data_IF_252713024673
#
_entry.id   IF_252713024673
#
_cell.length_a   1.000
_cell.length_b   1.000
_cell.length_c   1.000
_cell.angle_alpha   90.00
_cell.angle_beta   90.00
_cell.angle_gamma   90.00
#
_symmetry.space_group_name_H-M   'P 1'
#
loop_
_entity.id
_entity.type
_entity.pdbx_description
1 polymer ?
#
# COMPACT_ATOMS: atom_id res chain seq x y z
N UNK A 1 17.60 2.07 -17.36
CA UNK A 1 16.41 2.30 -16.09
C UNK A 1 16.14 3.37 -15.43
N UNK A 2 15.30 4.45 -15.42
CA UNK A 2 15.20 5.92 -14.82
C UNK A 2 16.32 5.87 -13.86
N UNK A 3 16.86 6.90 -13.44
CA UNK A 3 17.72 6.68 -12.08
C UNK A 3 16.84 6.93 -10.94
N UNK A 4 15.68 7.13 -10.51
CA UNK A 4 15.05 7.05 -9.61
C UNK A 4 14.13 5.46 -9.28
N UNK A 5 14.07 4.75 -10.23
CA UNK A 5 14.09 3.25 -9.85
C UNK A 5 14.86 2.46 -9.55
N UNK A 6 16.33 2.84 -10.39
CA UNK A 6 17.40 2.53 -9.77
C UNK A 6 17.53 2.72 -8.56
N UNK A 7 17.54 3.68 -7.92
CA UNK A 7 17.70 4.28 -6.57
C UNK A 7 16.47 3.63 -5.15
N UNK A 8 15.43 3.19 -6.16
CA UNK A 8 14.77 2.53 -5.57
C UNK A 8 15.00 0.97 -5.05
N UNK A 9 14.96 0.43 -6.13
CA UNK A 9 15.59 -1.12 -6.09
C UNK A 9 16.81 -0.89 -5.32
N UNK A 10 18.06 -0.12 -5.37
CA UNK A 10 18.55 -0.59 -4.64
C UNK A 10 18.67 -0.59 -2.97
N UNK A 11 17.30 0.75 -2.77
CA UNK A 11 17.09 0.84 -1.51
C UNK A 11 16.14 -0.50 -0.92
N UNK A 12 15.45 -1.23 -1.77
CA UNK A 12 14.61 -2.57 -1.22
C UNK A 12 15.78 -3.40 -1.39
N UNK A 13 16.68 -3.58 -2.04
CA UNK A 13 17.51 -4.81 -2.04
C UNK A 13 18.40 -4.66 -1.20
N UNK A 14 18.84 -3.79 -0.67
CA UNK A 14 19.76 -3.52 0.29
C UNK A 14 19.91 -2.50 1.61
N UNK A 15 18.11 -2.27 1.94
CA UNK A 15 17.63 -2.17 3.45
C UNK A 15 16.28 -2.36 3.67
N UNK A 16 15.36 -2.02 2.57
CA UNK A 16 14.12 -1.96 2.87
C UNK A 16 13.68 -3.31 3.31
N UNK A 17 14.41 -4.61 2.80
CA UNK A 17 13.59 -5.86 2.80
C UNK A 17 14.78 -6.72 3.81
N UNK A 18 15.73 -6.42 4.60
CA UNK A 18 16.86 -6.57 5.66
C UNK A 18 15.60 -6.81 6.75
N UNK A 19 16.16 -8.02 7.49
CA UNK A 19 15.65 -8.72 8.66
C UNK A 19 15.84 -7.93 9.72
N UNK A 20 15.27 -7.55 10.74
CA UNK A 20 15.24 -6.72 11.98
C UNK A 20 15.43 -7.50 12.90
N UNK A 21 14.55 -8.42 13.07
CA UNK A 21 14.19 -9.57 14.49
C UNK A 21 12.67 -10.00 14.17
N UNK A 22 12.73 -11.18 14.69
CA UNK A 22 10.96 -11.57 14.88
C UNK A 22 10.47 -11.46 13.65
N UNK A 23 11.16 -11.95 12.55
CA UNK A 23 10.59 -12.36 11.66
C UNK A 23 10.35 -11.31 10.68
N UNK A 24 10.58 -9.85 11.16
CA UNK A 24 9.70 -8.58 10.71
C UNK A 24 11.29 -7.68 9.60
N UNK A 25 10.64 -7.25 8.72
CA UNK A 25 11.74 -6.79 7.48
C UNK A 25 11.86 -5.19 8.07
N UNK A 26 12.63 -4.37 7.52
CA UNK A 26 12.81 -2.96 8.49
C UNK A 26 11.61 -2.23 7.72
N UNK A 27 11.23 -2.39 6.97
CA UNK A 27 9.96 -1.71 5.97
C UNK A 27 8.88 -2.06 6.88
N UNK A 28 8.86 -2.78 7.69
CA UNK A 28 7.56 -2.95 8.88
C UNK A 28 7.21 -1.59 9.69
N UNK A 29 8.75 -0.92 9.95
CA UNK A 29 8.54 -0.08 10.63
C UNK A 29 7.72 1.14 10.67
N UNK A 30 6.90 1.00 9.18
CA UNK A 30 6.05 1.85 8.72
C UNK A 30 4.64 1.65 8.65
N UNK A 31 4.60 0.70 9.73
CA UNK A 31 2.95 0.26 10.27
C UNK A 31 3.12 -0.05 11.72
N UNK A 32 1.97 0.39 12.70
CA UNK A 32 1.85 0.65 13.93
C UNK A 32 1.70 -0.88 14.41
N UNK A 33 2.83 -1.94 14.72
CA UNK A 33 3.01 -2.66 15.43
C UNK A 33 2.76 -2.96 16.59
N UNK A 34 2.06 -1.75 17.60
CA UNK A 34 1.51 -2.02 18.91
C UNK A 34 0.20 -2.95 18.70
N UNK A 35 -0.15 -3.53 19.74
CA UNK A 35 -0.90 -4.75 20.28
C UNK A 35 -2.43 -3.97 20.19
N UNK A 36 -2.68 -2.72 20.75
CA UNK A 36 -3.50 -1.63 20.37
C UNK A 36 -4.12 -1.88 19.56
N UNK A 37 -3.07 -1.52 18.13
CA UNK A 37 -3.69 -1.41 16.71
C UNK A 37 -3.96 -3.20 15.92
N UNK A 38 -3.45 -3.63 16.42
CA UNK A 38 -3.90 -4.83 15.90
C UNK A 38 -4.74 -5.45 15.56
N UNK A 39 -5.56 -5.53 15.85
CA UNK A 39 -7.22 -6.12 15.32
C UNK A 39 -7.38 -5.22 14.29
N UNK A 40 -7.32 -3.82 14.28
CA UNK A 40 -7.55 -2.34 13.64
C UNK A 40 -6.86 -2.52 11.98
N UNK A 41 -5.67 -3.22 12.46
CA UNK A 41 -4.50 -3.37 11.05
C UNK A 41 -4.87 -4.91 10.18
N UNK A 42 -5.60 -5.29 11.21
CA UNK A 42 -5.53 -6.88 10.32
C UNK A 42 -6.87 -6.74 9.50
N UNK A 43 -7.94 -6.35 9.92
CA UNK A 43 -9.03 -5.65 9.42
C UNK A 43 -9.17 -4.72 8.01
N UNK A 44 -7.80 -4.01 8.51
CA UNK A 44 -7.88 -3.28 7.25
C UNK A 44 -6.84 -3.86 6.24
N UNK A 45 -5.76 -4.86 6.32
CA UNK A 45 -5.60 -6.23 4.82
C UNK A 45 -6.71 -7.05 4.60
N UNK A 46 -7.40 -7.22 5.56
CA UNK A 46 -8.48 -8.42 4.65
C UNK A 46 -9.25 -7.81 4.38
N UNK A 47 -9.49 -6.22 4.07
CA UNK A 47 -10.07 -5.56 2.73
C UNK A 47 -10.03 -5.80 2.08
N UNK A 48 -8.88 -6.06 1.26
CA UNK A 48 -8.31 -6.21 -0.02
C UNK A 48 -9.07 -8.11 -0.81
N UNK A 49 -9.37 -8.68 -0.20
CA UNK A 49 -9.80 -10.22 -0.04
C UNK A 49 -11.20 -9.31 -0.40
N UNK A 50 -12.27 -8.78 -0.28
CA UNK A 50 -13.21 -8.50 -0.48
C UNK A 50 -13.55 -8.48 -1.80
N UNK A 51 -12.51 -7.67 -2.53
CA UNK A 51 -12.48 -6.93 -3.78
C UNK A 51 -12.06 -8.28 -5.12
N UNK A 52 -11.33 -8.89 -4.53
CA UNK A 52 -10.30 -9.97 -5.44
C UNK A 52 -11.83 -10.91 -6.01
N UNK A 53 -11.28 -11.51 -7.43
CA UNK A 53 -12.12 -12.80 -7.43
C UNK A 53 -12.18 -13.88 -6.64
N UNK A 54 -13.38 -14.21 -6.39
CA UNK A 54 -13.40 -15.49 -5.32
C UNK A 54 -12.81 -16.71 -5.93
N UNK A 55 -12.44 -17.01 -7.28
CA UNK A 55 -11.71 -17.88 -7.49
C UNK A 55 -10.52 -17.59 -9.10
N UNK A 56 -9.21 -17.75 -9.22
CA UNK A 56 -9.02 -17.85 -10.30
C UNK A 56 -7.80 -18.82 -10.81
N UNK A 57 -7.04 -18.63 -11.75
CA UNK A 57 -6.01 -19.34 -12.39
C UNK A 57 -5.04 -18.68 -11.74
N UNK A 58 -4.36 -17.58 -11.91
CA UNK A 58 -3.30 -16.58 -12.02
C UNK A 58 -3.84 -15.05 -10.59
N UNK A 59 -3.57 -14.87 -10.13
CA UNK A 59 -3.03 -13.50 -9.15
C UNK A 59 -2.27 -13.14 -9.34
N UNK A 60 -2.18 -11.73 -10.14
CA UNK A 60 -0.62 -11.00 -10.50
C UNK A 60 -0.58 -9.90 -9.08
N UNK A 61 0.37 -10.15 -8.56
CA UNK A 61 0.74 -9.25 -7.57
C UNK A 61 1.94 -7.83 -7.90
N UNK A 62 1.65 -6.84 -8.13
CA UNK A 62 2.39 -6.35 -8.96
C UNK A 62 3.25 -5.04 -8.03
N UNK A 63 4.18 -5.77 -7.43
CA UNK A 63 5.18 -4.92 -6.56
C UNK A 63 4.95 -5.59 -5.07
N UNK A 64 5.19 -6.70 -5.43
CA UNK A 64 4.76 -7.78 -4.67
C UNK A 64 5.61 -7.57 -3.00
N UNK A 65 6.99 -7.03 -2.99
CA UNK A 65 7.61 -7.23 -2.04
C UNK A 65 7.86 -8.54 -1.47
N UNK A 66 8.36 -8.92 -0.51
CA UNK A 66 8.25 -10.10 0.25
C UNK A 66 7.34 -10.82 0.60
N UNK A 67 6.25 -9.98 0.54
CA UNK A 67 4.72 -10.37 0.95
C UNK A 67 4.66 -10.66 2.69
N UNK A 68 5.19 -9.76 3.06
CA UNK A 68 5.31 -9.36 4.48
C UNK A 68 4.51 -9.49 5.30
N UNK A 69 3.53 -9.76 5.48
CA UNK A 69 2.03 -9.98 5.98
C UNK A 69 1.34 -10.97 5.88
N UNK A 70 1.13 -12.06 6.97
CA UNK A 70 0.37 -13.02 6.95
C UNK A 70 -0.97 -13.06 6.06
N UNK A 71 -1.73 -11.82 6.69
CA UNK A 71 -2.83 -11.46 5.83
C UNK A 71 -2.53 -11.86 3.91
N UNK A 72 -1.39 -10.86 3.82
CA UNK A 72 -1.25 -11.23 2.25
C UNK A 72 -1.52 -12.29 1.66
N UNK A 73 -0.62 -13.54 2.18
CA UNK A 73 -1.05 -14.63 1.87
C UNK A 73 -2.48 -14.80 1.62
N UNK A 74 -3.60 -14.89 1.94
CA UNK A 74 -4.58 -15.14 1.92
C UNK A 74 -5.37 -14.58 0.65
N UNK A 75 -4.48 -13.34 -0.14
CA UNK A 75 -5.36 -12.87 -0.66
C UNK A 75 -4.95 -14.20 -2.52
N UNK A 76 -4.61 -14.92 -2.36
CA UNK A 76 -3.63 -16.02 -3.25
C UNK A 76 -4.50 -17.04 -3.13
N UNK A 77 -5.45 -17.25 -1.79
CA UNK A 77 -6.20 -18.51 -1.57
C UNK A 77 -6.74 -19.63 -2.55
N UNK A 78 -7.69 -18.72 -3.23
CA UNK A 78 -8.70 -19.08 -4.25
C UNK A 78 -7.52 -19.13 -5.49
N UNK A 79 -6.65 -18.90 -5.53
CA UNK A 79 -5.94 -18.91 -7.51
C UNK A 79 -5.55 -19.86 -7.01
N UNK A 80 -5.04 -20.94 -8.35
CA UNK A 80 -4.17 -22.08 -8.75
C UNK A 80 -2.59 -21.33 -7.86
N UNK A 81 -2.51 -20.13 -9.03
CA UNK A 81 -0.83 -19.71 -8.46
C UNK A 81 -1.40 -18.12 -8.64
N UNK A 82 -0.14 -17.24 -7.62
CA UNK A 82 0.03 -16.32 -7.39
C UNK A 82 1.76 -15.62 -8.20
N UNK A 83 1.50 -14.66 -9.01
CA UNK A 83 2.40 -14.08 -9.79
C UNK A 83 3.15 -13.04 -8.73
N UNK A 84 4.47 -13.24 -8.28
CA UNK A 84 4.95 -12.50 -7.68
C UNK A 84 5.60 -11.11 -9.38
N UNK A 85 5.50 -10.00 -9.07
CA UNK A 85 6.41 -9.06 -9.87
C UNK A 85 6.94 -8.21 -9.20
N UNK A 86 8.43 -7.82 -8.98
CA UNK A 86 8.74 -6.63 -8.14
C UNK A 86 10.44 -6.32 -8.57
N UNK A 87 10.54 -4.84 -8.21
CA UNK A 87 12.41 -4.65 -8.70
C UNK A 87 13.47 -5.13 -8.36
N UNK A 88 12.82 -5.43 -6.98
CA UNK A 88 13.95 -6.06 -6.13
C UNK A 88 13.88 -7.30 -6.11
N UNK A 89 14.88 -8.18 -6.57
CA UNK A 89 15.82 -9.97 -6.10
C UNK A 89 15.03 -10.11 -5.53
N UNK A 90 15.75 -9.25 -4.23
CA UNK A 90 15.92 -9.63 -2.87
C UNK A 90 14.56 -9.48 -2.72
N UNK A 91 13.00 -8.95 -2.88
CA UNK A 91 12.12 -9.18 -2.27
C UNK A 91 11.26 -10.45 -2.71
N UNK A 92 11.88 -10.66 -4.27
CA UNK A 92 11.23 -11.76 -4.84
C UNK A 92 11.84 -13.29 -4.35
N UNK A 93 13.47 -13.09 -3.88
CA UNK A 93 13.85 -14.68 -3.19
C UNK A 93 13.07 -15.04 -1.36
N UNK A 94 13.07 -13.76 -0.72
CA UNK A 94 11.80 -14.21 0.46
C UNK A 94 10.32 -14.60 -0.28
N UNK A 95 9.53 -13.81 -0.71
CA UNK A 95 8.38 -14.21 -1.68
C UNK A 95 8.33 -15.33 -1.81
N UNK A 96 9.17 -15.94 -2.49
CA UNK A 96 9.86 -17.48 -2.49
C UNK A 96 9.55 -18.87 -1.88
N UNK A 97 10.23 -18.32 -0.60
CA UNK A 97 10.16 -18.65 0.68
C UNK A 97 8.54 -18.82 1.31
N UNK A 98 7.52 -17.86 0.98
CA UNK A 98 6.54 -18.09 1.71
C UNK A 98 5.83 -18.28 0.82
N UNK A 99 5.80 -19.11 -0.31
CA UNK A 99 4.76 -19.02 -0.79
C UNK A 99 4.47 -20.77 -1.71
N UNK A 100 6.33 -20.43 -2.17
CA UNK A 100 6.67 -21.81 -2.40
C UNK A 100 5.82 -22.35 -3.70
N UNK A 101 5.66 -23.44 -3.86
CA UNK A 101 5.04 -23.93 -5.17
C UNK A 101 4.07 -23.20 -5.65
N UNK A 102 3.29 -22.22 -5.31
CA UNK A 102 2.26 -21.75 -5.60
C UNK A 102 2.64 -19.92 -6.00
N UNK A 103 4.07 -20.30 -6.34
CA UNK A 103 4.62 -18.60 -6.32
C UNK A 103 5.33 -18.55 -7.36
N UNK A 104 4.97 -17.99 -8.29
CA UNK A 104 5.66 -17.54 -9.25
C UNK A 104 6.34 -16.10 -9.46
N UNK A 105 7.64 -15.86 -9.92
CA UNK A 105 8.40 -14.52 -9.40
C UNK A 105 9.17 -14.28 -10.70
N UNK A 106 9.07 -12.57 -11.13
CA UNK A 106 9.49 -12.15 -12.13
C UNK A 106 10.24 -10.84 -11.50
N UNK A 107 11.12 -10.47 -12.21
CA UNK A 107 12.07 -9.04 -12.42
C UNK A 107 11.25 -7.90 -12.78
N UNK A 108 10.17 -7.27 -12.84
CA UNK A 108 9.43 -6.65 -13.69
C UNK A 108 9.55 -5.23 -13.07
N UNK A 109 9.47 -3.92 -13.87
CA UNK A 109 9.02 -2.62 -13.69
C UNK A 109 7.25 -2.71 -13.75
N UNK A 110 6.87 -2.34 -12.28
CA UNK A 110 5.19 -2.32 -13.01
C UNK A 110 4.48 -1.04 -13.78
N UNK A 111 5.47 -0.54 -14.39
CA UNK A 111 5.19 0.58 -15.58
C UNK A 111 5.54 -0.16 -17.26
N UNK A 112 5.96 -1.25 -17.08
CA UNK A 112 6.11 -1.56 -17.99
C UNK A 112 6.32 -3.61 -17.77
N UNK A 113 4.93 -4.32 -17.54
CA UNK A 113 4.88 -5.59 -17.48
C UNK A 113 5.27 -6.28 -18.69
N UNK A 114 5.77 -7.41 -18.54
CA UNK A 114 6.45 -8.39 -19.20
C UNK A 114 5.18 -9.31 -20.28
N UNK A 115 4.74 -8.60 -19.65
CA UNK A 115 2.90 -9.66 -19.82
C UNK A 115 2.43 -9.44 -20.92
N UNK A 116 2.02 -10.19 -21.47
CA UNK A 116 0.33 -10.35 -22.34
C UNK A 116 -0.67 -9.93 -22.08
N UNK A 117 -1.48 -9.07 -23.03
CA UNK A 117 -2.90 -8.52 -22.60
C UNK A 117 -3.42 -9.66 -21.92
N UNK A 118 -4.59 -9.46 -20.75
CA UNK A 118 -5.65 -10.35 -20.16
C UNK A 118 -5.22 -11.73 -20.02
N UNK A 119 -3.86 -11.41 -19.20
CA UNK A 119 -3.40 -12.90 -18.68
C UNK A 119 -4.03 -13.42 -17.20
N UNK A 120 -4.07 -12.36 -16.85
CA UNK A 120 -4.54 -12.24 -15.12
C UNK A 120 -5.97 -12.60 -14.69
N UNK A 121 -6.59 -13.42 -13.73
CA UNK A 121 -7.37 -13.23 -13.09
C UNK A 121 -7.90 -12.51 -11.84
N UNK A 122 -6.97 -11.80 -11.58
CA UNK A 122 -6.87 -10.74 -10.49
C UNK A 122 -5.55 -10.21 -10.65
N UNK A 123 -5.66 -8.33 -9.96
CA UNK A 123 -4.30 -8.22 -10.15
C UNK A 123 -4.21 -7.52 -8.78
N UNK A 124 -3.33 -7.53 -8.02
CA UNK A 124 -3.11 -6.65 -6.41
C UNK A 124 -1.94 -5.77 -6.75
N UNK A 125 -2.15 -4.85 -6.33
CA UNK A 125 -1.01 -3.83 -5.93
C UNK A 125 -0.88 -2.95 -4.86
N UNK A 126 0.15 -3.13 -3.81
CA UNK A 126 0.18 -2.04 -2.46
C UNK A 126 1.31 -1.47 -2.54
N UNK A 127 1.17 -0.27 -1.96
CA UNK A 127 2.16 0.79 -2.12
C UNK A 127 2.97 0.82 -2.94
N UNK A 128 2.97 0.11 -4.09
CA UNK A 128 4.39 0.64 -5.28
C UNK A 128 4.26 1.60 -5.99
N UNK A 129 3.00 1.93 -6.35
CA UNK A 129 2.84 3.35 -7.74
C UNK A 129 3.87 4.19 -6.97
N UNK A 130 3.59 4.77 -6.06
CA UNK A 130 3.85 5.72 -5.33
C UNK A 130 5.95 6.18 -5.42
N UNK A 131 6.25 4.56 -5.43
CA UNK A 131 7.98 4.99 -5.59
C UNK A 131 8.18 5.21 -7.08
N UNK A 132 7.36 5.17 -8.31
CA UNK A 132 7.70 5.74 -9.78
C UNK A 132 7.58 6.98 -9.60
N UNK A 133 8.21 7.97 -10.26
CA UNK A 133 7.91 9.15 -11.21
C UNK A 133 6.72 9.81 -11.54
N UNK A 134 6.22 10.65 -10.64
CA UNK A 134 4.58 10.83 -11.06
C UNK A 134 4.54 11.05 -12.80
N UNK A 135 5.51 11.03 -13.64
CA UNK A 135 5.32 10.98 -14.70
C UNK A 135 4.71 9.16 -15.46
N UNK A 136 5.51 8.57 -14.42
CA UNK A 136 5.05 7.54 -15.19
C UNK A 136 3.99 6.68 -14.47
N UNK A 137 3.31 7.06 -13.17
CA UNK A 137 2.05 6.37 -12.68
C UNK A 137 0.75 6.50 -13.46
N UNK A 138 0.31 7.26 -14.18
CA UNK A 138 -0.54 6.82 -15.11
C UNK A 138 -0.33 5.46 -16.23
N UNK A 139 0.96 5.32 -16.62
CA UNK A 139 1.25 3.78 -17.22
C UNK A 139 1.40 2.98 -16.12
N UNK A 140 1.89 2.86 -15.34
CA UNK A 140 1.72 1.89 -13.97
C UNK A 140 0.18 1.62 -14.48
N UNK A 141 -0.92 2.44 -13.91
CA UNK A 141 -2.14 2.27 -13.81
C UNK A 141 -2.81 1.39 -14.98
N UNK A 142 -2.22 2.04 -16.57
CA UNK A 142 -2.71 1.32 -17.61
C UNK A 142 -2.18 0.02 -17.84
N UNK A 143 -0.68 -0.31 -17.32
CA UNK A 143 -0.09 -1.60 -17.53
C UNK A 143 -1.21 -2.68 -16.55
N UNK A 144 -1.29 -2.33 -14.90
CA UNK A 144 -2.82 -3.34 -14.13
C UNK A 144 -3.46 -3.47 -14.97
N UNK A 145 -4.23 -2.70 -15.99
CA UNK A 145 -5.86 -2.90 -16.27
C UNK A 145 -5.48 -3.22 -17.64
N UNK A 146 -3.91 -3.45 -18.44
CA UNK A 146 -4.15 -4.18 -19.94
C UNK A 146 -4.03 -5.98 -19.55
N UNK A 147 -2.97 -5.89 -18.52
CA UNK A 147 -2.63 -7.52 -18.10
C UNK A 147 -3.63 -8.29 -17.47
N UNK A 148 -4.72 -7.55 -16.89
CA UNK A 148 -6.22 -7.83 -16.69
C UNK A 148 -6.78 -8.69 -17.55
N UNK A 149 -7.46 -9.41 -17.11
CA UNK A 149 -8.60 -10.31 -18.18
C UNK A 149 -9.99 -9.43 -18.10
N UNK A 150 -10.72 -9.17 -18.84
CA UNK A 150 -12.34 -8.66 -18.82
C UNK A 150 -13.00 -9.64 -18.09
N UNK A 151 -14.25 -8.09 -17.53
CA UNK A 151 -14.70 -8.69 -16.46
C UNK A 151 -14.17 -9.24 -14.88
N UNK A 152 -12.57 -8.47 -14.46
CA UNK A 152 -12.22 -9.05 -13.82
C UNK A 152 -11.73 -7.78 -12.81
N UNK A 153 -11.39 -7.83 -11.67
CA UNK A 153 -10.74 -6.89 -10.72
C UNK A 153 -9.31 -6.78 -10.67
N UNK A 154 -8.76 -5.35 -10.55
CA UNK A 154 -7.43 -4.94 -9.85
C UNK A 154 -7.54 -4.04 -8.55
N UNK A 155 -7.03 -4.72 -7.84
CA UNK A 155 -7.42 -3.94 -6.48
C UNK A 155 -5.49 -3.10 -6.11
N UNK A 156 -5.74 -1.99 -6.06
CA UNK A 156 -4.43 -0.41 -5.82
C UNK A 156 -4.37 -0.33 -4.42
N UNK A 157 -3.79 -0.10 -3.59
CA UNK A 157 -3.49 0.83 -2.78
C UNK A 157 -2.04 1.64 -2.48
N UNK A 158 -2.40 3.00 -2.44
CA UNK A 158 -1.47 3.81 -2.55
C UNK A 158 -1.44 4.51 -0.90
N UNK A 159 -0.89 5.26 -0.74
CA UNK A 159 -0.90 6.60 0.00
C UNK A 159 -1.63 8.14 -0.63
N UNK A 160 -2.10 8.67 0.09
CA UNK A 160 -2.88 10.00 -0.42
C UNK A 160 -1.88 11.47 -0.31
N UNK A 161 -1.53 12.15 -1.14
CA UNK A 161 -0.83 13.35 -0.94
C UNK A 161 -1.94 14.00 -0.25
N UNK A 162 -1.30 14.75 0.88
CA UNK A 162 -2.61 15.80 1.89
C UNK A 162 -3.86 14.83 2.27
N UNK A 163 -3.81 13.87 2.58
CA UNK A 163 -5.19 12.97 3.27
C UNK A 163 -5.99 14.51 4.04
N UNK A 164 -7.33 15.05 3.82
CA UNK A 164 -8.09 15.52 4.69
C UNK A 164 -7.90 15.34 6.24
N UNK A 165 -7.88 14.31 6.73
CA UNK A 165 -8.12 13.59 7.75
C UNK A 165 -6.53 13.81 8.89
N UNK A 166 -5.61 13.61 7.96
CA UNK A 166 -4.10 14.12 8.30
C UNK A 166 -3.88 15.06 8.39
N UNK A 167 -4.51 16.13 7.76
CA UNK A 167 -4.13 18.04 7.58
C UNK A 167 -4.84 18.17 8.94
N UNK A 168 -6.36 17.46 9.09
CA UNK A 168 -6.84 18.58 9.99
C UNK A 168 -5.98 17.40 11.35
N UNK A 169 -5.21 16.63 11.71
CA UNK A 169 -4.96 16.36 12.88
C UNK A 169 -3.46 16.73 12.97
N UNK A 170 -2.99 17.31 11.99
CA UNK A 170 -1.64 18.05 11.75
C UNK A 170 -1.01 19.39 13.55
N UNK A 171 -2.29 20.02 13.42
CA UNK A 171 -2.16 20.50 14.36
C UNK A 171 -1.93 20.02 15.74
N UNK A 172 -2.34 19.42 15.79
CA UNK A 172 -2.54 18.47 17.65
C UNK A 172 -1.37 17.59 17.17
N UNK A 173 -1.19 17.05 16.27
CA UNK A 173 0.04 16.40 16.33
C UNK A 173 1.67 17.35 16.64
N UNK A 174 1.60 18.37 16.10
CA UNK A 174 2.72 19.31 16.42
C UNK A 174 2.47 19.87 17.97
N UNK A 175 1.33 20.42 18.29
CA UNK A 175 1.04 20.31 19.95
C UNK A 175 1.45 19.48 20.74
N UNK A 176 1.32 17.81 20.46
CA UNK A 176 1.49 17.08 21.20
C UNK A 176 3.23 16.97 21.21
N UNK A 177 3.76 17.18 20.08
CA UNK A 177 5.34 16.98 20.42
C UNK A 177 5.74 18.81 20.68
N UNK A 178 5.76 19.56 20.80
CA UNK A 178 5.82 20.33 21.75
C UNK A 178 5.63 20.28 23.33
N UNK A 179 4.58 20.04 23.93
CA UNK A 179 4.37 19.01 24.79
C UNK A 179 5.38 17.94 25.25
N UNK A 180 5.29 17.38 24.75
CA UNK A 180 6.53 16.38 24.66
C UNK A 180 8.06 16.69 24.98
N UNK A 181 8.34 18.28 24.94
CA UNK A 181 9.63 18.87 24.78
C UNK A 181 10.58 18.42 23.04
N UNK A 182 9.60 17.74 22.38
CA UNK A 182 10.39 17.50 20.89
C UNK A 182 10.35 18.69 20.10
N UNK A 183 11.58 18.98 19.34
CA UNK A 183 11.93 19.77 18.45
C UNK A 183 10.36 19.86 17.33
N UNK A 184 9.86 20.87 16.88
CA UNK A 184 8.67 21.42 16.29
C UNK A 184 9.95 21.82 14.76
N UNK A 185 10.41 22.05 14.56
CA UNK A 185 11.56 22.83 13.40
C UNK A 185 10.70 21.60 11.88
N UNK A 186 10.30 21.92 11.23
CA UNK A 186 9.56 21.64 9.87
C UNK A 186 10.60 22.05 9.40
N UNK A 187 11.77 20.23 9.14
CA UNK A 187 12.39 20.50 8.21
C UNK A 187 11.81 20.45 6.84
N UNK A 188 12.00 21.88 6.09
CA UNK A 188 11.30 22.28 4.81
C UNK A 188 11.46 21.29 3.47
N UNK A 189 12.14 19.85 3.71
CA UNK A 189 12.22 18.83 3.04
C UNK A 189 11.33 17.88 3.68
N UNK A 190 9.87 17.77 4.44
CA UNK A 190 8.98 16.98 4.89
C UNK A 190 8.98 15.71 4.11
N UNK A 191 9.77 15.16 2.68
CA UNK A 191 10.00 14.08 2.28
C UNK A 191 11.35 13.25 2.30
N UNK A 192 12.30 14.31 2.91
CA UNK A 192 13.70 13.72 2.75
C UNK A 192 14.08 13.29 4.25
N UNK A 193 13.51 14.23 5.24
CA UNK A 193 14.69 14.06 6.56
C UNK A 193 13.84 13.25 7.75
N UNK A 194 12.58 12.54 7.72
CA UNK A 194 12.47 10.90 8.28
C UNK A 194 12.67 10.06 7.77
N UNK A 195 13.40 10.40 6.29
CA UNK A 195 13.61 9.08 5.92
C UNK A 195 14.98 9.29 5.00
N UNK A 196 15.97 9.56 5.93
CA UNK A 196 17.22 9.24 6.04
C UNK A 196 17.39 8.06 5.97
N UNK A 197 16.80 6.89 5.77
CA UNK A 197 16.51 5.34 5.54
C UNK A 197 15.41 4.96 4.80
N UNK A 198 14.84 6.06 4.04
CA UNK A 198 13.57 6.31 3.06
C UNK A 198 13.78 5.85 1.88
N UNK A 199 12.93 5.57 0.93
CA UNK A 199 13.33 5.73 -0.60
C UNK A 199 12.27 6.59 -1.34
N UNK A 200 12.53 6.79 -2.41
CA UNK A 200 11.93 8.29 -3.22
C UNK A 200 10.25 7.66 -3.47
N UNK A 201 9.52 8.60 -2.78
CA UNK A 201 7.72 8.47 -2.44
C UNK A 201 7.17 9.65 -3.10
N UNK A 202 6.38 9.62 -4.49
CA UNK A 202 5.64 10.70 -4.75
C UNK A 202 3.66 10.32 -4.82
N UNK A 203 2.96 10.85 -3.80
CA UNK A 203 1.80 10.47 -4.04
C UNK A 203 1.17 11.29 -4.52
N UNK A 204 -0.40 10.77 -5.15
CA UNK A 204 -0.93 11.61 -5.96
C UNK A 204 -2.25 11.80 -4.79
N UNK A 205 -3.07 12.73 -5.44
CA UNK A 205 -4.40 13.01 -5.07
C UNK A 205 -5.68 12.43 -5.82
N UNK A 206 -6.39 12.06 -5.20
CA UNK A 206 -8.04 11.74 -5.46
C UNK A 206 -8.31 12.19 -7.13
N UNK A 207 -8.61 13.55 -6.84
CA UNK A 207 -8.50 14.52 -8.17
C UNK A 207 -7.87 13.84 -9.18
N UNK A 208 -6.26 13.99 -9.14
CA UNK A 208 -5.53 13.32 -10.24
C UNK A 208 -6.12 11.98 -10.70
N UNK A 209 -6.22 11.17 -9.93
CA UNK A 209 -6.58 9.50 -10.25
C UNK A 209 -7.80 9.67 -10.86
N UNK A 210 -9.02 10.26 -10.55
CA UNK A 210 -10.16 11.01 -11.30
C UNK A 210 -9.69 11.37 -12.40
N UNK A 211 -8.96 12.06 -12.82
CA UNK A 211 -8.82 12.79 -13.92
C UNK A 211 -8.34 11.92 -15.19
N UNK A 212 -7.34 10.85 -14.53
CA UNK A 212 -6.41 10.15 -15.45
C UNK A 212 -7.21 8.94 -15.72
N UNK A 213 -8.12 8.30 -15.21
CA UNK A 213 -8.68 6.66 -14.90
C UNK A 213 -10.19 7.25 -15.68
N UNK A 214 -11.06 8.26 -14.98
CA UNK A 214 -12.44 7.82 -15.46
C UNK A 214 -13.16 7.51 -16.94
N UNK A 215 -12.43 7.85 -17.91
CA UNK A 215 -12.55 7.71 -19.32
C UNK A 215 -12.21 6.27 -20.14
N UNK A 216 -11.54 5.88 -18.94
CA UNK A 216 -10.70 4.75 -19.43
C UNK A 216 -11.44 2.95 -18.75
N UNK A 217 -11.66 3.46 -17.93
CA UNK A 217 -12.66 2.16 -16.64
C UNK A 217 -13.45 3.08 -15.68
N UNK A 218 -13.77 1.81 -15.36
CA UNK A 218 -14.87 2.21 -14.03
C UNK A 218 -14.14 1.69 -12.75
N UNK A 219 -14.01 2.69 -11.74
CA UNK A 219 -13.46 2.23 -10.67
C UNK A 219 -14.09 3.12 -9.37
N UNK A 220 -13.76 2.64 -8.19
CA UNK A 220 -14.56 2.60 -6.99
C UNK A 220 -13.24 3.01 -5.86
N UNK A 221 -13.48 4.18 -5.11
CA UNK A 221 -12.63 4.42 -4.00
C UNK A 221 -13.21 4.09 -2.73
N UNK A 222 -12.79 3.25 -2.02
CA UNK A 222 -12.72 2.53 -0.23
C UNK A 222 -11.47 3.18 0.44
N UNK A 223 -11.76 3.22 1.88
CA UNK A 223 -10.96 3.31 2.54
C UNK A 223 -10.17 1.52 2.82
N UNK A 224 -8.81 1.71 2.75
CA UNK A 224 -7.99 0.19 2.80
C UNK A 224 -7.66 0.84 4.42
N UNK A 225 -7.34 2.03 5.06
CA UNK A 225 -6.66 2.82 6.25
C UNK A 225 -7.05 3.93 6.60
N UNK A 226 -8.17 4.90 7.20
CA UNK A 226 -7.88 5.99 7.25
C UNK A 226 -6.62 7.19 7.58
N UNK A 227 -6.21 5.86 8.79
CA UNK A 227 -5.43 6.68 9.99
C UNK A 227 -3.89 6.48 9.57
N UNK A 228 -2.91 7.12 9.82
CA UNK A 228 -1.58 6.85 9.43
C UNK A 228 -0.84 6.20 10.48
N UNK A 229 0.34 5.23 10.93
CA UNK A 229 1.26 4.91 11.43
C UNK A 229 1.23 6.11 12.98
N UNK A 230 1.91 7.19 12.57
CA UNK A 230 2.11 8.18 12.82
C UNK A 230 1.23 9.05 13.55
N UNK A 231 0.14 8.77 13.29
CA UNK A 231 -1.52 9.45 14.10
C UNK A 231 -1.17 8.41 14.91
N UNK A 232 -1.64 7.48 14.70
CA UNK A 232 -2.05 6.18 15.72
C UNK A 232 -1.12 5.92 16.74
N UNK A 233 0.13 6.57 16.32
CA UNK A 233 1.54 6.15 17.41
C UNK A 233 1.32 6.93 18.32
N UNK A 234 0.89 8.37 17.97
CA UNK A 234 0.78 9.67 18.93
C UNK A 234 -0.64 9.78 19.79
N UNK A 235 -2.15 9.30 19.07
CA UNK A 235 -3.07 9.39 19.55
C UNK A 235 -3.86 8.33 19.84
N UNK A 236 -3.58 6.77 19.88
CA UNK A 236 -4.07 5.45 20.11
C UNK A 236 -3.29 4.81 21.24
N UNK A 237 -4.16 5.68 22.36
CA UNK A 237 -3.03 4.65 23.39
C UNK A 237 -4.22 3.67 24.27
N UNK A 238 -3.73 2.26 25.02
CA UNK A 238 -4.59 1.70 25.80
C UNK A 238 -5.43 1.68 26.98
N UNK A 239 -4.16 2.72 27.82
CA UNK A 239 -5.45 3.45 28.58
C UNK A 239 -6.21 4.72 28.72
N UNK A 240 -6.56 4.96 27.33
CA UNK A 240 -7.25 5.87 26.91
C UNK A 240 -8.26 5.54 26.10
N UNK A 241 -8.95 3.96 26.19
CA UNK A 241 -9.73 3.51 25.11
C UNK A 241 -9.76 3.56 23.88
N UNK A 242 -8.15 3.01 23.55
CA UNK A 242 -7.23 3.30 22.00
C UNK A 242 -8.43 2.13 21.47
N UNK A 243 -8.48 0.53 21.68
CA UNK A 243 -8.82 -0.22 20.64
C UNK A 243 -10.63 0.33 20.55
N UNK A 244 -11.23 0.56 21.16
CA UNK A 244 -12.67 1.13 21.26
C UNK A 244 -12.57 2.22 19.96
N UNK A 245 -11.84 2.99 20.39
CA UNK A 245 -11.44 4.47 19.26
C UNK A 245 -11.18 3.34 17.76
N UNK A 246 -9.94 2.73 17.71
CA UNK A 246 -10.19 2.28 16.23
C UNK A 246 -11.41 1.35 15.65
N UNK A 247 -11.75 0.71 16.83
CA UNK A 247 -13.45 -0.06 16.27
C UNK A 247 -14.36 0.86 15.74
N UNK A 248 -14.27 2.13 16.53
CA UNK A 248 -15.36 2.70 16.24
C UNK A 248 -14.88 3.77 15.03
N UNK A 249 -13.58 4.27 14.64
CA UNK A 249 -12.82 4.19 13.32
C UNK A 249 -13.03 3.76 12.05
N UNK A 250 -12.95 2.16 12.17
CA UNK A 250 -13.37 0.93 11.49
C UNK A 250 -14.98 0.63 10.75
N UNK A 251 -15.58 1.25 12.16
CA UNK A 251 -17.00 0.87 11.69
C UNK A 251 -17.53 2.35 11.08
N UNK A 252 -16.81 3.68 11.19
CA UNK A 252 -17.40 4.73 10.41
C UNK A 252 -16.61 4.77 8.88
N UNK A 253 -15.42 3.93 9.07
CA UNK A 253 -15.23 3.68 7.33
C UNK A 253 -15.65 2.57 6.21
N UNK A 254 -16.51 1.40 7.44
CA UNK A 254 -17.36 0.72 6.80
C UNK A 254 -18.72 1.37 6.08
N UNK A 255 -19.19 2.43 7.01
CA UNK A 255 -20.42 2.91 6.53
C UNK A 255 -20.49 4.34 5.67
N UNK A 256 -19.31 4.75 5.99
CA UNK A 256 -19.26 6.31 5.11
C UNK A 256 -17.51 5.87 4.06
N UNK A 257 -17.72 4.48 3.15
CA UNK A 257 -16.78 4.19 2.50
C UNK A 257 -16.19 4.98 1.51
N UNK A 258 -17.15 5.90 1.02
CA UNK A 258 -16.67 6.90 -0.22
C UNK A 258 -16.04 7.90 0.71
N UNK A 259 -16.41 8.61 1.27
CA UNK A 259 -15.60 9.75 2.18
C UNK A 259 -14.41 9.21 2.85
N UNK A 260 -14.27 7.95 3.27
CA UNK A 260 -13.33 7.68 3.72
C UNK A 260 -12.44 7.39 3.20
N UNK A 261 -12.19 6.81 1.87
CA UNK A 261 -11.79 6.61 0.74
C UNK A 261 -10.54 7.38 0.25
N UNK A 262 -11.61 8.54 -0.08
CA UNK A 262 -11.27 10.08 -0.54
C UNK A 262 -10.19 10.97 0.25
N UNK A 263 -10.54 10.59 1.63
CA UNK A 263 -9.80 11.95 2.54
C UNK A 263 -9.29 11.27 3.44
N UNK A 264 -9.43 10.14 3.82
CA UNK A 264 -8.35 8.82 4.52
C UNK A 264 -6.77 8.79 4.36
N UNK A 265 -5.92 8.23 4.65
CA UNK A 265 -4.12 8.59 4.68
C UNK A 265 -4.53 7.06 3.13
N UNK A 266 -4.94 5.90 3.31
CA UNK A 266 -4.43 5.20 1.92
C UNK A 266 -6.10 4.48 1.66
N UNK A 267 -6.27 4.89 0.58
CA UNK A 267 -7.42 4.32 -0.48
C UNK A 267 -7.10 3.09 -0.55
N UNK A 268 -8.10 2.81 -1.03
CA UNK A 268 -8.42 0.75 -1.68
C UNK A 268 -9.09 1.20 -3.26
N UNK A 269 -8.14 1.01 -4.27
CA UNK A 269 -8.54 1.94 -5.41
C UNK A 269 -9.36 -0.11 -6.23
N UNK A 270 -10.54 0.29 -6.60
CA UNK A 270 -10.84 -1.17 -7.24
C UNK A 270 -11.52 -0.88 -8.29
N UNK A 271 -10.46 -1.46 -9.59
CA UNK A 271 -11.09 -1.12 -11.34
C UNK A 271 -11.48 -2.31 -11.48
N UNK A 272 -12.49 -2.39 -12.45
CA UNK A 272 -12.97 -3.27 -13.14
C UNK A 272 -12.61 -3.05 -14.68
N UNK A 273 -12.10 -4.08 -15.08
CA UNK A 273 -12.11 -4.10 -16.73
C UNK A 273 -13.32 -4.52 -17.27
#
# INVERSE_FOLDING_TARGET
MNNTKQQVREFYDEIGWSHVGEGLYQNARYEDLRPVSREYIHKCHMRVKRYLAPQGNILLDAGSGPVQWPEYLTYSENYRYRLCADISITALKEARSRLGDRGMFVVADIANLPFKPEVFDGVVSMHTIHHLPLSEHRRAYFELIRVLKANKTAVVINGWHNPLFMSMAEPFIRLGRLLAGRSTKRKKNWSLEEDQAGTFVKKMTPRWLKKELKDAVTFKIYPWRSLSPRFMRWFVRPQFGGKAYLRLIFWLEERFPRFFGENGQYPLIVIKK
#
